data_IF_858345543905
#
_entry.id   IF_858345543905
#
_cell.length_a   1.000
_cell.length_b   1.000
_cell.length_c   1.000
_cell.angle_alpha   90.00
_cell.angle_beta   90.00
_cell.angle_gamma   90.00
#
_symmetry.space_group_name_H-M   'P 1'
#
loop_
_entity.id
_entity.type
_entity.pdbx_description
1 polymer ?
#
# COMPACT_ATOMS: atom_id res chain seq x y z
N UNK A 1 4.74 6.67 -2.64
CA UNK A 1 3.66 6.99 -3.30
C UNK A 1 3.76 6.77 -4.94
N UNK A 2 2.12 7.03 -5.46
CA UNK A 2 2.00 7.34 -7.02
C UNK A 2 0.20 7.58 -7.16
N UNK A 3 0.37 6.99 -8.49
CA UNK A 3 -0.84 7.22 -9.13
C UNK A 3 -1.85 6.48 -8.55
N UNK A 4 -3.36 6.17 -8.35
CA UNK A 4 -4.17 5.28 -8.10
C UNK A 4 -4.22 3.86 -9.00
N UNK A 5 -4.36 4.30 -10.59
CA UNK A 5 -4.43 3.54 -11.50
C UNK A 5 -3.35 2.64 -11.09
N UNK A 6 -1.91 3.10 -11.43
CA UNK A 6 -0.75 2.13 -11.34
C UNK A 6 -0.71 1.45 -10.15
N UNK A 7 -1.10 1.48 -8.55
CA UNK A 7 -1.08 0.62 -7.51
C UNK A 7 -2.47 -0.39 -7.74
N UNK A 8 -3.53 0.00 -8.38
CA UNK A 8 -4.77 -1.11 -9.13
C UNK A 8 -4.21 -1.90 -10.25
N UNK A 9 -3.44 -1.79 -11.01
CA UNK A 9 -2.73 -2.82 -11.77
C UNK A 9 -1.90 -3.28 -10.98
N UNK A 10 -0.45 -2.56 -10.41
CA UNK A 10 0.33 -3.90 -10.29
C UNK A 10 -0.71 -4.90 -8.63
N UNK A 11 -1.81 -4.43 -8.14
CA UNK A 11 -2.14 -5.12 -7.25
C UNK A 11 -3.02 -6.27 -8.15
N UNK A 12 -3.56 -6.10 -9.40
CA UNK A 12 -3.67 -7.20 -10.10
C UNK A 12 -3.10 -8.00 -10.64
N UNK A 13 -1.70 -7.85 -10.40
CA UNK A 13 -1.30 -9.08 -11.28
C UNK A 13 -1.11 -10.07 -9.77
N UNK A 14 -1.61 -9.67 -8.86
CA UNK A 14 -1.40 -10.98 -8.05
C UNK A 14 -2.90 -11.08 -7.20
N UNK A 15 -4.04 -10.44 -7.86
CA UNK A 15 -5.12 -10.87 -7.22
C UNK A 15 -6.37 -11.19 -8.16
N UNK A 16 -6.97 -12.17 -7.88
CA UNK A 16 -8.21 -12.44 -8.97
C UNK A 16 -8.98 -11.46 -9.31
N UNK A 17 -9.40 -11.22 -10.58
CA UNK A 17 -10.58 -10.19 -10.93
C UNK A 17 -11.30 -10.16 -9.95
N UNK A 18 -11.78 -9.11 -9.98
CA UNK A 18 -13.48 -8.70 -9.01
C UNK A 18 -12.62 -8.13 -7.58
N UNK A 19 -11.34 -9.17 -7.00
CA UNK A 19 -10.70 -8.87 -5.44
C UNK A 19 -10.68 -7.03 -5.28
N UNK A 20 -11.55 -7.01 -3.98
CA UNK A 20 -11.50 -5.76 -3.84
C UNK A 20 -9.50 -5.62 -3.59
N UNK A 21 -9.14 -3.67 -3.89
CA UNK A 21 -7.50 -3.24 -3.37
C UNK A 21 -8.19 -2.35 -2.74
N UNK A 22 -8.88 -1.14 -3.04
CA UNK A 22 -8.91 -0.36 -1.97
C UNK A 22 -10.34 0.82 -1.96
N UNK A 23 -10.90 0.90 -0.92
CA UNK A 23 -11.99 1.27 -0.69
C UNK A 23 -11.96 3.18 -0.88
N UNK A 24 -12.33 3.97 -1.11
CA UNK A 24 -12.58 5.45 -1.38
C UNK A 24 -14.29 5.71 -0.51
N UNK A 25 -14.10 6.08 0.74
CA UNK A 25 -14.93 6.30 1.61
C UNK A 25 -15.10 7.55 1.56
N UNK A 26 -16.21 8.07 1.29
CA UNK A 26 -16.89 9.54 0.72
C UNK A 26 -17.70 9.92 2.38
N UNK A 27 -17.68 10.97 2.62
CA UNK A 27 -18.95 11.63 4.08
C UNK A 27 -20.42 11.25 3.06
N UNK A 28 -20.91 10.72 2.06
CA UNK A 28 -21.87 10.50 1.82
C UNK A 28 -21.58 9.23 1.13
N UNK A 29 -22.21 7.91 2.16
CA UNK A 29 -22.22 6.61 1.80
C UNK A 29 -22.42 6.21 0.43
N UNK A 30 -23.26 6.76 -0.27
CA UNK A 30 -24.06 6.29 -1.90
C UNK A 30 -22.91 6.78 -2.94
N UNK A 31 -21.99 7.66 -2.18
CA UNK A 31 -20.40 7.94 -3.63
C UNK A 31 -19.54 7.09 -2.86
N UNK A 32 -19.28 5.77 -1.78
CA UNK A 32 -18.47 5.21 -1.67
C UNK A 32 -17.86 3.97 -2.97
N UNK A 33 -16.73 4.12 -3.12
CA UNK A 33 -16.09 3.52 -4.61
C UNK A 33 -15.00 2.80 -4.17
N UNK A 34 -15.39 0.96 -4.61
CA UNK A 34 -14.40 -0.19 -4.11
C UNK A 34 -13.97 -0.33 -5.96
N UNK A 35 -12.43 0.07 -5.69
CA UNK A 35 -11.41 -0.27 -6.83
C UNK A 35 -11.04 -1.83 -6.55
N UNK A 36 -11.32 -2.48 -7.41
CA UNK A 36 -11.00 -3.87 -7.92
C UNK A 36 -10.13 -4.33 -8.77
N UNK A 37 -9.55 -5.50 -8.71
CA UNK A 37 -8.83 -6.09 -9.13
C UNK A 37 -9.20 -6.43 -11.09
N UNK A 38 -8.35 -6.30 -11.72
CA UNK A 38 -8.65 -6.43 -13.11
C UNK A 38 -8.40 -7.62 -13.93
N UNK A 39 -8.11 -8.73 -12.08
CA UNK A 39 -7.96 -10.35 -12.96
C UNK A 39 -6.31 -10.83 -13.40
N UNK A 40 -5.31 -9.45 -13.96
CA UNK A 40 -4.46 -9.85 -14.88
C UNK A 40 -3.41 -10.78 -13.70
N UNK A 41 -3.67 -11.65 -13.20
CA UNK A 41 -3.24 -13.00 -12.12
C UNK A 41 -2.04 -13.47 -12.78
N UNK A 42 -0.62 -13.29 -12.26
CA UNK A 42 0.06 -14.16 -12.61
C UNK A 42 0.03 -15.81 -12.69
N UNK A 43 0.52 -16.37 -12.94
CA UNK A 43 0.06 -17.93 -13.02
C UNK A 43 1.36 -18.13 -12.43
N UNK A 44 1.09 -19.52 -11.31
CA UNK A 44 1.83 -19.93 -10.89
C UNK A 44 1.83 -19.66 -9.21
N UNK A 45 2.13 -19.90 -8.63
CA UNK A 45 2.65 -19.87 -6.84
C UNK A 45 4.19 -19.03 -6.84
N UNK A 46 3.70 -17.53 -6.11
CA UNK A 46 4.49 -17.10 -5.79
C UNK A 46 4.72 -16.32 -4.55
N UNK A 47 5.54 -16.53 -3.47
CA UNK A 47 5.92 -16.05 -1.96
C UNK A 47 6.70 -14.31 -2.77
N UNK A 48 5.53 -13.42 -1.53
CA UNK A 48 5.65 -11.99 -1.96
C UNK A 48 5.93 -11.71 -0.78
N UNK A 49 7.45 -10.98 -0.79
CA UNK A 49 7.63 -9.93 0.50
C UNK A 49 7.52 -8.31 0.00
N UNK A 50 7.09 -7.28 0.41
CA UNK A 50 6.88 -6.04 0.70
C UNK A 50 7.45 -5.47 1.55
N UNK A 51 8.58 -4.86 1.00
CA UNK A 51 9.33 -4.04 2.30
C UNK A 51 8.73 -2.40 2.68
N UNK A 52 8.46 -2.24 3.31
CA UNK A 52 8.20 -0.65 3.86
C UNK A 52 8.52 -0.19 5.05
N UNK A 53 8.26 1.18 4.90
CA UNK A 53 9.08 2.23 6.13
C UNK A 53 8.07 3.38 6.31
N UNK A 54 8.73 4.26 7.39
CA UNK A 54 7.35 5.58 7.17
C UNK A 54 7.64 6.22 5.83
N UNK A 55 8.29 6.35 5.10
CA UNK A 55 8.21 6.87 3.71
C UNK A 55 7.05 6.37 2.53
N UNK A 56 6.89 4.85 2.95
CA UNK A 56 6.16 4.41 2.13
C UNK A 56 4.20 4.77 2.15
N UNK A 57 3.94 5.73 1.30
CA UNK A 57 2.77 6.52 1.81
C UNK A 57 1.58 6.40 0.40
N UNK A 58 0.34 6.64 0.85
CA UNK A 58 -0.18 6.56 -0.41
C UNK A 58 -0.89 5.56 -1.40
N UNK A 59 0.23 5.47 -2.46
CA UNK A 59 -0.81 4.34 -3.35
C UNK A 59 0.21 3.40 -3.50
N UNK A 60 1.59 3.47 -2.60
CA UNK A 60 2.58 2.29 -1.57
C UNK A 60 1.42 1.55 -0.88
N UNK A 61 0.54 2.60 0.46
CA UNK A 61 0.21 1.78 1.27
C UNK A 61 -1.09 0.94 0.40
N UNK A 62 -1.49 1.36 -0.20
CA UNK A 62 -2.87 0.59 -1.38
C UNK A 62 -2.88 -0.83 -1.81
N UNK A 63 -1.37 -0.45 -2.13
CA UNK A 63 -0.55 -2.02 -2.99
C UNK A 63 -0.43 -2.95 -1.65
N UNK A 64 0.29 -2.47 -0.81
CA UNK A 64 0.97 -2.41 0.40
C UNK A 64 -0.45 -3.65 1.18
N UNK A 65 -1.27 -3.02 1.26
CA UNK A 65 -2.94 -3.15 2.29
C UNK A 65 -3.45 -4.39 1.39
N UNK A 66 -3.66 -3.85 0.01
CA UNK A 66 -4.50 -4.86 -0.45
C UNK A 66 -3.80 -6.33 -0.57
N UNK A 67 -2.36 -6.33 -0.91
CA UNK A 67 -1.59 -7.34 -1.02
C UNK A 67 -1.49 -8.59 0.24
N UNK A 68 -1.31 -7.28 1.74
CA UNK A 68 -1.21 -8.00 3.04
C UNK A 68 -2.79 -8.66 3.06
N UNK A 69 -3.73 -8.20 3.13
CA UNK A 69 -5.52 -8.71 3.21
C UNK A 69 -5.56 -9.54 2.55
N UNK A 70 -5.17 -9.54 1.59
CA UNK A 70 -5.50 -10.85 0.80
C UNK A 70 -4.61 -12.01 1.05
N UNK A 71 -3.70 -11.87 1.60
CA UNK A 71 -2.52 -13.22 2.60
C UNK A 71 -1.58 -13.61 1.33
N UNK A 72 -1.36 -12.50 0.29
CA UNK A 72 -0.62 -12.62 -0.96
C UNK A 72 0.53 -12.45 -0.71
N UNK A 73 0.95 -10.91 0.20
CA UNK A 73 2.22 -10.87 0.71
C UNK A 73 2.74 -10.51 2.00
N UNK A 74 3.92 -10.36 2.50
CA UNK A 74 4.01 -10.27 4.03
C UNK A 74 4.49 -9.05 3.63
N UNK A 75 4.14 -8.18 4.68
CA UNK A 75 5.11 -6.31 5.22
C UNK A 75 6.07 -6.79 6.08
N UNK A 76 7.18 -6.40 5.48
CA UNK A 76 8.49 -6.31 6.53
C UNK A 76 9.11 -5.34 6.28
N UNK A 77 9.30 -4.31 7.59
CA UNK A 77 10.19 -3.10 7.59
C UNK A 77 9.66 -2.64 8.78
N UNK A 78 8.69 -1.23 8.72
CA UNK A 78 8.75 -0.53 9.38
C UNK A 78 7.49 0.44 8.97
N UNK A 79 6.53 0.76 10.02
CA UNK A 79 5.09 1.37 10.16
C UNK A 79 5.08 2.37 8.95
N UNK A 80 4.17 2.21 8.21
CA UNK A 80 4.18 3.25 6.96
C UNK A 80 3.72 4.72 7.64
N UNK A 81 3.48 5.52 6.48
CA UNK A 81 2.89 7.00 6.78
C UNK A 81 1.63 7.24 6.96
N UNK A 82 1.02 6.72 6.56
CA UNK A 82 -0.61 6.95 6.85
C UNK A 82 -1.27 7.73 6.09
N UNK A 83 -1.06 8.22 4.46
CA UNK A 83 -1.44 9.16 4.14
C UNK A 83 -3.22 8.87 3.37
N UNK A 84 -4.23 7.97 4.49
CA UNK A 84 -5.23 7.84 3.64
C UNK A 84 -6.09 8.92 3.14
N UNK A 85 -5.96 10.38 2.73
CA UNK A 85 -6.82 10.92 2.55
C UNK A 85 -6.59 10.86 0.71
N UNK A 86 -8.05 11.18 0.33
CA UNK A 86 -8.23 11.42 -0.94
C UNK A 86 -8.29 12.71 -1.05
N UNK A 87 -7.61 13.70 -2.06
CA UNK A 87 -7.15 15.30 -1.56
C UNK A 87 -7.62 15.84 -3.72
N UNK A 88 -8.82 16.73 -3.66
CA UNK A 88 -8.71 17.32 -5.03
C UNK A 88 -8.31 18.94 -4.88
N UNK A 89 -8.16 19.13 -6.40
CA UNK A 89 -7.69 20.55 -6.30
C UNK A 89 -9.06 21.27 -7.25
N UNK A 90 -9.28 22.11 -6.56
CA UNK A 90 -10.29 22.83 -7.31
C UNK A 90 -9.75 23.99 -7.64
N UNK A 91 -9.32 24.37 -8.61
CA UNK A 91 -9.02 25.73 -9.55
C UNK A 91 -10.21 26.46 -9.19
N UNK A 92 -9.68 27.74 -8.68
CA UNK A 92 -10.30 28.97 -7.93
C UNK A 92 -10.37 30.29 -9.53
N UNK A 93 -10.80 31.26 -9.23
CA UNK A 93 -10.31 32.70 -10.41
C UNK A 93 -8.93 33.21 -9.90
N UNK A 94 -8.61 33.84 -10.82
CA UNK A 94 -7.15 34.44 -10.64
C UNK A 94 -5.91 33.54 -10.40
N UNK A 95 -6.10 31.76 -10.92
CA UNK A 95 -5.22 31.15 -10.93
C UNK A 95 -4.83 30.51 -9.08
N UNK A 96 -5.16 30.93 -8.71
CA UNK A 96 -5.62 30.39 -7.24
C UNK A 96 -5.61 28.65 -7.34
N UNK A 97 -5.50 27.35 -6.81
CA UNK A 97 -5.82 26.51 -6.07
C UNK A 97 -6.24 26.16 -4.88
N UNK A 98 -7.67 25.35 -4.82
CA UNK A 98 -8.14 25.13 -3.34
C UNK A 98 -8.15 23.54 -3.05
N UNK A 99 -7.15 23.37 -2.06
CA UNK A 99 -7.34 21.54 -2.20
C UNK A 99 -7.71 21.14 -0.73
N UNK A 100 -8.56 20.43 -1.40
CA UNK A 100 -9.57 19.89 -0.24
C UNK A 100 -9.63 18.09 -0.04
N UNK A 101 -9.86 17.92 1.14
CA UNK A 101 -10.13 16.40 1.31
C UNK A 101 -11.80 15.99 0.95
N UNK A 102 -11.33 14.85 0.49
CA UNK A 102 -12.82 14.68 -0.31
C UNK A 102 -13.49 13.32 0.18
N UNK A 103 -12.47 12.76 0.97
CA UNK A 103 -12.46 11.39 0.92
C UNK A 103 -11.83 10.43 1.74
N UNK A 104 -11.97 9.33 1.94
CA UNK A 104 -10.77 8.63 2.83
C UNK A 104 -10.60 7.45 2.67
N UNK A 105 -9.03 6.64 1.75
CA UNK A 105 -8.58 5.68 1.78
C UNK A 105 -8.67 4.31 2.82
N UNK A 106 -9.72 3.62 2.28
CA UNK A 106 -9.88 2.05 3.24
C UNK A 106 -9.31 0.87 2.84
N UNK A 107 -8.49 -0.15 3.47
CA UNK A 107 -7.79 -1.39 2.96
C UNK A 107 -9.42 -2.27 2.57
N UNK A 108 -8.85 -2.91 2.01
CA UNK A 108 -10.63 -4.39 1.53
C UNK A 108 -11.32 -4.63 2.32
N UNK A 109 -10.85 -4.59 3.66
CA UNK A 109 -11.14 -5.06 5.20
C UNK A 109 -11.98 -3.96 5.65
N UNK A 110 -11.75 -2.33 5.42
CA UNK A 110 -12.94 -1.34 5.58
C UNK A 110 -11.43 -0.84 6.35
N UNK A 111 -10.77 -1.34 6.93
CA UNK A 111 -9.48 -0.70 7.69
C UNK A 111 -9.18 0.92 7.15
N UNK A 112 -8.81 2.01 8.05
CA UNK A 112 -8.36 3.17 7.11
C UNK A 112 -7.09 3.32 7.50
N UNK A 113 -6.33 3.72 6.46
CA UNK A 113 -5.17 3.90 5.90
C UNK A 113 -4.57 5.14 6.90
N UNK A 114 -5.77 6.00 6.92
CA UNK A 114 -5.05 7.69 7.89
C UNK A 114 -4.41 7.41 8.91
N UNK A 115 -3.38 8.44 9.28
CA UNK A 115 -2.56 8.57 10.47
C UNK A 115 -2.05 7.13 11.07
N UNK A 116 -2.60 6.10 11.50
CA UNK A 116 -1.48 5.06 11.22
C UNK A 116 -1.13 4.30 10.26
N UNK A 117 -1.12 4.28 8.71
CA UNK A 117 -0.78 3.41 8.13
C UNK A 117 -1.07 2.07 8.72
N UNK A 118 0.04 1.55 7.54
CA UNK A 118 -0.40 -0.14 7.58
C UNK A 118 1.02 -0.48 8.94
N UNK A 119 0.60 -1.35 9.50
CA UNK A 119 1.33 -2.77 10.47
C UNK A 119 1.94 -3.32 9.83
N UNK A 120 3.43 -3.71 9.66
CA UNK A 120 4.14 -4.70 8.96
C UNK A 120 3.93 -6.14 9.87
N UNK A 121 3.59 -6.79 8.74
CA UNK A 121 3.57 -8.37 9.41
C UNK A 121 4.69 -8.83 10.47
N UNK A 122 6.29 -8.62 9.81
CA UNK A 122 7.73 -8.59 10.20
C UNK A 122 8.09 -7.04 10.64
N UNK A 123 8.17 -6.74 12.35
CA UNK A 123 8.71 -5.50 12.39
C UNK A 123 10.52 -5.89 12.21
N UNK A 124 10.98 -5.13 11.14
CA UNK A 124 12.62 -4.79 11.30
C UNK A 124 12.89 -3.57 11.28
N UNK A 125 13.18 -2.72 12.35
CA UNK A 125 13.98 -1.24 11.89
C UNK A 125 15.06 -1.14 10.76
N UNK A 126 14.94 -0.36 10.37
CA UNK A 126 16.72 -0.23 9.22
C UNK A 126 17.59 -0.11 9.90
N UNK A 127 18.76 -0.51 9.89
CA UNK A 127 19.95 -0.35 10.51
C UNK A 127 21.05 0.66 9.53
N UNK A 128 20.74 2.01 9.40
CA UNK A 128 21.48 2.50 8.59
C UNK A 128 23.01 2.77 8.58
N UNK A 129 23.77 2.34 9.93
CA UNK A 129 25.33 2.15 10.34
C UNK A 129 25.49 0.87 9.42
N UNK A 130 24.85 -0.05 9.64
CA UNK A 130 25.14 -1.58 8.86
C UNK A 130 25.29 -1.34 7.42
N UNK A 131 24.32 -0.39 6.81
CA UNK A 131 23.64 -0.22 5.02
C UNK A 131 25.21 0.99 4.88
N UNK A 132 25.29 2.21 5.45
CA UNK A 132 26.42 2.93 5.35
C UNK A 132 27.90 2.25 5.08
N UNK A 133 28.46 1.11 6.06
CA UNK A 133 29.56 0.50 6.38
C UNK A 133 29.52 -0.55 5.17
N UNK A 134 28.68 -1.37 5.07
CA UNK A 134 28.70 -2.32 4.62
C UNK A 134 27.92 -2.66 3.23
N UNK A 135 26.70 -1.99 3.21
CA UNK A 135 25.53 -1.85 1.94
C UNK A 135 25.14 -3.18 2.50
N UNK A 136 24.64 -3.45 3.58
CA UNK A 136 24.14 -4.40 4.16
C UNK A 136 22.70 -3.52 4.58
N UNK A 137 21.68 -4.27 4.14
CA UNK A 137 20.00 -3.96 4.30
C UNK A 137 19.43 -4.94 4.63
N UNK A 138 20.10 -4.68 6.14
CA UNK A 138 18.91 -5.91 7.11
C UNK A 138 16.93 -6.15 6.96
N UNK A 139 16.29 -5.20 6.79
CA UNK A 139 14.90 -5.69 6.07
C UNK A 139 14.91 -6.15 4.85
N UNK A 140 15.77 -5.90 4.00
CA UNK A 140 15.85 -7.33 2.59
C UNK A 140 16.28 -8.33 3.24
N UNK A 141 17.57 -9.02 3.78
CA UNK A 141 18.02 -10.24 4.49
C UNK A 141 16.83 -10.53 4.92
N UNK A 142 16.05 -10.13 6.21
CA UNK A 142 14.89 -10.30 6.54
C UNK A 142 14.07 -11.31 5.93
N UNK A 143 13.71 -10.27 4.68
CA UNK A 143 12.57 -10.73 3.57
C UNK A 143 12.98 -11.95 2.79
N UNK A 144 14.54 -11.59 2.19
CA UNK A 144 15.20 -12.81 1.84
C UNK A 144 14.57 -14.36 2.50
N UNK A 145 15.05 -14.21 3.58
CA UNK A 145 15.24 -15.74 5.02
C UNK A 145 13.53 -15.72 4.65
N UNK A 146 12.79 -15.00 5.12
CA UNK A 146 11.16 -14.97 5.38
C UNK A 146 10.43 -15.96 3.65
N UNK A 147 10.80 -15.89 2.65
CA UNK A 147 10.90 -16.10 1.44
C UNK A 147 11.42 -17.18 1.03
N UNK A 148 12.42 -17.55 1.58
CA UNK A 148 13.48 -18.87 1.71
C UNK A 148 12.89 -19.96 2.49
N UNK A 149 12.32 -19.63 3.91
CA UNK A 149 12.52 -20.56 5.13
C UNK A 149 10.95 -21.44 4.46
N UNK A 150 10.08 -20.95 3.96
CA UNK A 150 9.14 -21.93 3.62
C UNK A 150 9.41 -23.31 2.73
N UNK A 151 10.08 -24.16 3.15
CA UNK A 151 9.84 -25.21 2.04
C UNK A 151 9.22 -26.58 2.99
#
# INVERSE_FOLDING_TARGET
GGYLGSAINISSWFLKEGEPIVIEKSPDPEKNITYRSNGNKLTGTFKVAILVDGGSASASEIVAGALQEHGVAKLIGEQTFGKGSVQELINLSHGSELKITIAQWLTPNGVSISKNGLTPDVVVKFDPEAFKEKGYDNQLEEAAKILLSDK
#
